data_IF_639927131406
#
_entry.id   IF_639927131406
#
_cell.length_a   1.000
_cell.length_b   1.000
_cell.length_c   1.000
_cell.angle_alpha   90.00
_cell.angle_beta   90.00
_cell.angle_gamma   90.00
#
_symmetry.space_group_name_H-M   'P 1'
#
loop_
_entity.id
_entity.type
_entity.pdbx_description
1 polymer ?
#
# COMPACT_ATOMS: atom_id res chain seq x y z
N UNK A 1 2.81 -0.56 -24.85
CA UNK A 1 1.75 0.27 -25.78
C UNK A 1 0.70 1.49 -24.74
N UNK A 2 1.07 2.28 -24.17
CA UNK A 2 0.16 3.06 -23.60
C UNK A 2 -0.85 3.91 -24.22
N UNK A 3 -1.44 3.75 -25.40
CA UNK A 3 -2.25 4.46 -26.81
C UNK A 3 -3.75 4.64 -26.53
N UNK A 4 -3.91 3.75 -24.95
CA UNK A 4 -5.24 3.52 -24.30
C UNK A 4 -5.38 4.35 -23.03
N UNK A 5 -4.19 5.55 -22.30
CA UNK A 5 -4.09 5.79 -21.00
C UNK A 5 -4.30 7.22 -21.12
N UNK A 6 -5.25 7.85 -19.96
CA UNK A 6 -4.95 8.63 -19.42
C UNK A 6 -4.44 9.17 -18.36
N UNK A 7 -4.01 10.26 -18.96
CA UNK A 7 -3.18 10.58 -17.73
C UNK A 7 -3.55 11.99 -16.92
N UNK A 8 -4.29 11.96 -15.57
CA UNK A 8 -5.32 13.53 -15.13
C UNK A 8 -4.09 13.77 -13.45
N UNK A 9 -4.18 14.90 -13.85
CA UNK A 9 -3.45 14.98 -12.38
C UNK A 9 -4.65 15.88 -11.46
N UNK A 10 -4.20 15.31 -10.32
CA UNK A 10 -5.55 15.72 -9.30
C UNK A 10 -4.52 15.64 -7.95
N UNK A 11 -4.62 17.17 -7.05
CA UNK A 11 -4.45 17.22 -5.86
C UNK A 11 -5.56 16.67 -4.73
N UNK A 12 -6.28 15.77 -4.40
CA UNK A 12 -6.62 15.22 -3.63
C UNK A 12 -7.18 16.01 -2.12
N UNK A 13 -5.64 16.63 -2.17
CA UNK A 13 -5.76 17.23 -0.73
C UNK A 13 -6.82 19.17 -0.32
N UNK A 14 -6.20 19.47 -1.77
CA UNK A 14 -6.49 20.62 -2.09
C UNK A 14 -8.34 20.97 -2.86
N UNK A 15 -8.15 19.68 -3.98
CA UNK A 15 -9.29 19.63 -4.81
C UNK A 15 -10.15 18.23 -5.01
N UNK A 16 -11.71 18.55 -4.67
CA UNK A 16 -12.16 17.65 -3.97
C UNK A 16 -13.16 16.97 -5.39
N UNK A 17 -12.94 17.71 -6.68
CA UNK A 17 -13.23 17.71 -7.76
C UNK A 17 -12.32 16.66 -8.71
N UNK A 18 -13.20 15.93 -9.65
CA UNK A 18 -12.61 15.51 -10.99
C UNK A 18 -13.35 14.98 -11.98
N UNK A 19 -12.74 15.44 -12.85
CA UNK A 19 -13.48 15.69 -14.50
C UNK A 19 -13.26 13.95 -15.51
N UNK A 20 -13.95 13.37 -14.80
CA UNK A 20 -13.37 12.00 -16.08
C UNK A 20 -14.18 11.48 -17.09
N UNK A 21 -13.67 11.19 -17.96
CA UNK A 21 -14.43 10.75 -19.42
C UNK A 21 -15.64 9.78 -19.00
N UNK A 22 -14.92 9.08 -18.04
CA UNK A 22 -15.87 7.59 -17.65
C UNK A 22 -16.47 7.71 -16.22
N UNK A 23 -17.80 6.77 -15.53
CA UNK A 23 -18.25 7.09 -14.92
C UNK A 23 -18.43 5.94 -13.70
N UNK A 24 -18.00 4.80 -15.11
CA UNK A 24 -17.87 3.43 -14.68
C UNK A 24 -17.17 2.62 -15.04
N UNK A 25 -16.21 1.72 -14.08
CA UNK A 25 -15.30 1.13 -13.74
C UNK A 25 -15.52 -0.23 -13.25
N UNK A 26 -14.40 -1.09 -14.02
CA UNK A 26 -14.31 -2.25 -13.45
C UNK A 26 -13.62 -2.54 -11.74
N UNK A 27 -12.32 -1.98 -11.99
CA UNK A 27 -11.46 -1.82 -11.23
C UNK A 27 -10.69 -0.82 -10.61
N UNK A 28 -10.65 -0.39 -9.20
CA UNK A 28 -10.09 0.66 -8.98
C UNK A 28 -8.88 0.20 -8.42
N UNK A 29 -7.68 1.32 -8.94
CA UNK A 29 -6.22 0.72 -7.29
C UNK A 29 -6.23 1.86 -6.83
N UNK A 30 -5.99 1.91 -5.58
CA UNK A 30 -5.79 3.35 -4.69
C UNK A 30 -4.71 2.53 -4.02
N UNK A 31 -3.57 3.80 -4.50
CA UNK A 31 -2.07 3.35 -4.22
C UNK A 31 -2.14 4.79 -3.65
N UNK A 32 -2.13 4.80 -2.07
CA UNK A 32 -1.73 6.39 -1.57
C UNK A 32 -0.29 6.32 -0.56
N UNK A 33 0.39 7.28 -0.63
CA UNK A 33 1.34 7.64 0.01
C UNK A 33 1.72 8.77 0.84
N UNK A 34 2.41 9.07 2.26
CA UNK A 34 2.83 10.03 2.93
C UNK A 34 3.22 11.05 2.15
N UNK A 35 2.91 12.09 2.42
CA UNK A 35 3.07 13.76 1.38
C UNK A 35 4.69 13.92 2.30
N UNK A 36 5.21 13.76 3.71
CA UNK A 36 6.27 13.75 4.27
C UNK A 36 6.53 12.50 5.13
N UNK A 37 7.47 12.12 5.54
CA UNK A 37 8.15 11.12 6.52
C UNK A 37 7.63 11.37 7.98
N UNK A 38 6.86 12.44 8.26
CA UNK A 38 6.47 13.03 9.40
C UNK A 38 5.25 12.28 10.19
N UNK A 39 4.30 12.25 10.47
CA UNK A 39 3.32 11.88 11.26
C UNK A 39 1.64 13.02 10.43
N UNK A 40 2.15 14.12 10.12
CA UNK A 40 1.14 14.74 9.65
C UNK A 40 1.70 14.40 7.82
N UNK A 41 2.40 14.71 7.37
CA UNK A 41 2.70 13.62 6.15
C UNK A 41 2.12 12.18 6.07
N UNK A 42 1.64 11.57 6.72
CA UNK A 42 1.36 10.40 6.92
C UNK A 42 -0.55 10.43 7.06
N UNK A 43 -0.94 11.22 7.99
CA UNK A 43 -2.23 12.23 8.14
C UNK A 43 -3.17 12.74 6.55
N UNK A 44 -2.04 13.41 5.57
CA UNK A 44 -2.20 14.02 5.02
C UNK A 44 -2.24 13.07 3.53
N UNK A 45 -1.45 12.14 3.88
CA UNK A 45 -1.74 11.04 2.39
C UNK A 45 -2.51 9.91 2.46
N UNK A 46 -2.96 9.57 3.65
CA UNK A 46 -3.49 8.51 4.06
C UNK A 46 -4.73 9.03 3.88
N UNK A 47 -5.07 9.73 5.36
CA UNK A 47 -6.61 9.70 5.55
C UNK A 47 -6.89 10.76 4.92
N UNK A 48 -6.52 12.26 5.39
CA UNK A 48 -7.12 13.28 4.25
C UNK A 48 -7.46 13.01 2.70
N UNK A 49 -6.59 12.34 2.25
CA UNK A 49 -6.90 12.14 0.65
C UNK A 49 -7.66 10.87 0.39
N UNK A 50 -7.80 10.28 1.29
CA UNK A 50 -8.83 8.72 1.22
C UNK A 50 -10.24 9.38 1.61
N UNK A 51 -10.42 10.32 2.53
CA UNK A 51 -11.99 11.01 2.62
C UNK A 51 -12.23 11.45 1.88
N UNK A 52 -11.21 12.44 0.97
CA UNK A 52 -11.81 13.31 -0.34
C UNK A 52 -12.07 12.05 -1.67
N UNK A 53 -11.12 11.01 -1.82
CA UNK A 53 -11.04 10.43 -3.11
C UNK A 53 -12.22 9.52 -2.39
N UNK A 54 -13.22 9.08 -1.13
CA UNK A 54 -14.00 8.06 -0.95
C UNK A 54 -15.38 8.91 -1.17
N UNK A 55 -15.35 10.12 -0.62
CA UNK A 55 -16.74 10.82 -0.91
C UNK A 55 -16.85 11.12 -2.44
N UNK A 56 -15.80 11.20 -3.37
CA UNK A 56 -15.76 11.71 -4.46
C UNK A 56 -16.11 10.10 -5.56
N UNK A 57 -15.62 9.24 -5.16
CA UNK A 57 -16.80 8.31 -5.24
C UNK A 57 -17.70 7.77 -5.13
N UNK A 58 -18.07 7.81 -4.07
CA UNK A 58 -19.50 7.89 -3.76
C UNK A 58 -20.50 8.29 -4.67
N UNK A 59 -20.24 9.65 -4.62
CA UNK A 59 -20.77 10.21 -5.45
C UNK A 59 -21.15 10.25 -6.61
N UNK A 60 -20.07 10.15 -7.14
CA UNK A 60 -19.88 10.53 -8.97
C UNK A 60 -20.09 9.60 -9.34
N UNK A 61 -18.72 7.89 -9.05
CA UNK A 61 -18.92 6.56 -9.77
C UNK A 61 -19.25 5.49 -9.44
N UNK A 62 -19.13 4.60 -10.19
CA UNK A 62 -19.36 3.32 -9.89
C UNK A 62 -18.18 2.54 -10.09
N UNK A 63 -17.92 1.54 -9.29
CA UNK A 63 -17.00 0.14 -9.83
C UNK A 63 -17.18 -1.07 -9.07
N UNK A 64 -16.71 -2.15 -9.93
CA UNK A 64 -17.24 -3.19 -9.51
C UNK A 64 -16.22 -4.04 -8.23
N UNK A 65 -14.55 -3.37 -8.39
CA UNK A 65 -13.54 -4.08 -7.70
C UNK A 65 -12.57 -2.75 -6.87
N UNK A 66 -12.45 -2.81 -5.83
CA UNK A 66 -11.84 -1.76 -5.07
C UNK A 66 -10.46 -2.55 -4.60
N UNK A 67 -8.49 -2.47 -5.04
CA UNK A 67 -7.83 -2.83 -4.85
C UNK A 67 -7.05 -1.34 -3.87
N UNK A 68 -6.92 -1.64 -2.66
CA UNK A 68 -6.21 -0.66 -1.69
C UNK A 68 -4.27 -1.31 -1.50
N UNK A 69 -3.58 -0.28 -1.66
CA UNK A 69 -2.28 -0.24 -1.31
C UNK A 69 -1.92 0.23 0.42
N UNK A 70 -1.60 -0.83 0.89
CA UNK A 70 -1.58 -0.89 2.61
C UNK A 70 0.01 -1.09 2.76
N UNK A 71 0.29 -1.61 4.19
CA UNK A 71 1.43 -1.81 4.48
C UNK A 71 1.82 -3.17 5.62
N UNK A 72 2.46 -4.05 5.71
CA UNK A 72 2.68 -5.06 6.54
C UNK A 72 3.16 -4.07 7.68
N UNK A 73 3.61 -2.55 8.28
CA UNK A 73 3.88 -1.94 9.33
C UNK A 73 2.88 -2.07 9.96
N UNK A 74 0.95 -2.38 9.31
CA UNK A 74 -0.06 -2.07 10.75
C UNK A 74 0.21 -3.60 11.83
N UNK A 75 1.24 -4.79 11.34
CA UNK A 75 0.93 -5.51 12.30
C UNK A 75 2.25 -4.61 13.29
N UNK A 76 2.50 -3.81 13.61
CA UNK A 76 4.13 -3.68 14.33
C UNK A 76 5.15 -4.48 14.31
N UNK A 77 6.06 -4.30 15.43
CA UNK A 77 7.04 -4.64 15.47
C UNK A 77 6.63 -6.30 16.36
N UNK A 78 6.41 -7.33 15.51
CA UNK A 78 6.52 -8.85 15.73
C UNK A 78 8.36 -9.45 15.67
N UNK A 79 8.05 -9.98 17.37
CA UNK A 79 9.66 -10.34 17.70
C UNK A 79 9.65 -12.10 17.00
N UNK A 80 9.78 -12.10 15.67
CA UNK A 80 10.00 -13.64 14.98
C UNK A 80 8.89 -14.36 14.93
N UNK A 81 7.93 -14.03 15.19
CA UNK A 81 6.36 -14.72 14.84
C UNK A 81 5.76 -14.62 13.38
N UNK A 82 5.76 -15.75 12.92
CA UNK A 82 4.90 -15.82 12.03
C UNK A 82 3.35 -14.95 11.79
N UNK A 83 3.35 -13.85 10.79
CA UNK A 83 2.21 -13.46 10.49
C UNK A 83 1.51 -14.05 9.36
N UNK A 84 0.45 -14.12 9.56
CA UNK A 84 -0.31 -14.53 8.57
C UNK A 84 -1.61 -13.46 8.85
N UNK A 85 -2.90 -13.29 7.22
CA UNK A 85 -3.97 -12.23 7.64
C UNK A 85 -4.68 -12.57 8.26
N UNK A 86 -5.01 -13.89 9.11
CA UNK A 86 -5.68 -14.39 10.47
C UNK A 86 -4.94 -13.19 11.41
N UNK A 87 -3.89 -13.07 11.82
CA UNK A 87 -2.94 -12.25 12.57
C UNK A 87 -4.10 -10.32 12.61
N UNK A 88 -4.62 -10.31 14.03
CA UNK A 88 -5.19 -8.83 14.07
C UNK A 88 -3.66 -8.09 14.18
N UNK A 89 -4.20 -6.79 13.35
CA UNK A 89 -3.16 -5.63 13.20
C UNK A 89 -2.94 -5.30 14.66
N UNK A 90 -1.41 -4.65 15.08
CA UNK A 90 -1.34 -4.33 16.29
C UNK A 90 -0.43 -3.43 15.71
N UNK A 91 -0.52 -2.03 15.57
CA UNK A 91 0.45 -1.04 15.21
C UNK A 91 0.79 -0.46 16.45
N UNK A 92 2.45 -0.58 16.53
CA UNK A 92 3.38 -0.06 17.47
C UNK A 92 3.53 1.61 17.74
N UNK A 93 2.96 2.20 16.37
CA UNK A 93 3.46 3.63 16.07
C UNK A 93 2.26 4.43 15.83
N UNK A 94 2.54 6.06 15.71
CA UNK A 94 1.38 6.58 15.18
C UNK A 94 1.09 6.56 13.49
N UNK A 95 2.20 6.11 12.78
CA UNK A 95 2.05 6.16 11.16
C UNK A 95 1.70 5.18 11.10
N UNK A 96 1.80 3.71 11.54
CA UNK A 96 1.12 2.41 11.47
C UNK A 96 -0.33 2.56 11.91
N UNK A 97 -0.50 2.92 12.38
CA UNK A 97 -2.08 3.79 12.77
C UNK A 97 -2.52 4.67 12.15
N UNK A 98 -1.94 5.20 11.54
CA UNK A 98 -3.05 5.90 10.35
C UNK A 98 -3.14 5.04 9.16
N UNK A 99 -2.44 4.40 8.89
CA UNK A 99 -2.45 3.35 7.90
C UNK A 99 -3.27 2.17 8.17
N UNK A 100 -3.80 2.01 9.49
CA UNK A 100 -4.52 0.78 9.48
C UNK A 100 -5.68 1.84 10.19
N UNK A 101 -6.32 2.86 10.23
CA UNK A 101 -7.39 3.61 10.45
C UNK A 101 -8.05 4.18 8.71
N UNK A 102 -6.28 4.28 7.73
CA UNK A 102 -6.95 4.00 6.30
C UNK A 102 -7.33 3.14 5.92
N UNK A 103 -6.82 1.75 6.39
CA UNK A 103 -7.47 0.54 5.89
C UNK A 103 -9.03 0.51 6.18
N UNK A 104 -9.44 0.89 7.31
CA UNK A 104 -10.64 0.77 8.23
C UNK A 104 -11.86 1.84 7.87
N UNK A 105 -11.32 3.16 7.23
CA UNK A 105 -11.99 3.96 6.43
C UNK A 105 -12.36 3.08 5.58
N UNK A 106 -11.36 2.85 4.24
CA UNK A 106 -11.88 3.26 3.11
C UNK A 106 -12.75 1.43 3.01
N UNK A 107 -12.39 0.78 3.86
CA UNK A 107 -13.68 -0.62 3.75
C UNK A 107 -14.70 -0.07 4.40
N UNK A 108 -14.93 0.63 5.23
CA UNK A 108 -16.65 0.95 6.03
C UNK A 108 -17.35 1.82 4.89
N UNK A 109 -16.85 2.82 4.09
CA UNK A 109 -17.02 3.80 3.01
C UNK A 109 -16.95 3.49 1.89
N UNK A 110 -16.92 2.19 1.41
CA UNK A 110 -16.28 1.43 -0.01
C UNK A 110 -17.84 0.61 0.02
N UNK A 111 -18.61 0.98 -1.53
CA UNK A 111 -19.64 0.26 -1.94
C UNK A 111 -19.31 -1.08 -2.27
N UNK A 112 -17.79 -1.79 -2.25
CA UNK A 112 -17.19 -3.28 -2.43
C UNK A 112 -16.75 -3.20 -1.52
N UNK A 113 -16.77 -5.07 -1.02
CA UNK A 113 -14.95 -4.82 -0.20
C UNK A 113 -13.94 -5.11 -0.66
N UNK A 114 -12.89 -4.03 -0.22
CA UNK A 114 -11.58 -3.88 -0.97
C UNK A 114 -10.88 -5.09 -0.88
N UNK A 115 -9.75 -5.38 -1.52
CA UNK A 115 -8.87 -6.23 -1.56
C UNK A 115 -8.20 -5.32 -1.07
N UNK A 116 -7.34 -5.59 0.01
CA UNK A 116 -6.27 -5.11 0.85
C UNK A 116 -4.63 -5.45 0.83
N UNK A 117 -4.09 -4.92 -0.03
CA UNK A 117 -2.51 -5.37 0.09
C UNK A 117 -1.36 -5.02 1.08
N UNK A 118 -1.30 -5.85 1.56
CA UNK A 118 -0.20 -5.47 2.63
C UNK A 118 0.89 -5.65 2.03
N UNK A 119 1.86 -4.87 1.40
CA UNK A 119 3.26 -5.76 1.16
C UNK A 119 4.37 -4.99 2.05
N UNK A 120 5.17 -5.77 2.02
CA UNK A 120 6.37 -5.81 3.25
C UNK A 120 7.51 -4.71 2.48
N UNK A 121 8.68 -4.79 2.93
CA UNK A 121 9.56 -3.31 2.64
C UNK A 121 9.50 -3.53 0.88
N UNK A 122 8.88 -2.72 -0.07
CA UNK A 122 8.91 -2.54 -1.49
C UNK A 122 9.96 -1.84 -1.72
N UNK A 123 10.99 -2.50 -2.88
CA UNK A 123 11.97 -2.75 -3.73
C UNK A 123 11.78 -2.53 -5.16
N UNK A 124 12.70 -2.46 -5.47
CA UNK A 124 12.99 -2.53 -7.16
C UNK A 124 14.22 -1.79 -7.31
N UNK A 125 14.63 -2.37 -8.80
CA UNK A 125 16.15 -2.01 -8.93
C UNK A 125 16.80 -0.65 -8.69
N UNK A 126 16.45 0.78 -8.72
CA UNK A 126 16.94 1.96 -8.85
C UNK A 126 16.08 2.78 -7.74
N UNK A 127 15.25 2.10 -6.51
CA UNK A 127 14.88 2.89 -5.12
C UNK A 127 14.97 1.45 -4.46
N UNK A 128 16.00 1.05 -4.20
CA UNK A 128 16.54 -0.05 -2.73
C UNK A 128 16.28 0.90 -1.41
N UNK A 129 15.71 0.92 -0.50
CA UNK A 129 16.23 1.79 0.64
C UNK A 129 16.87 1.34 1.25
N UNK A 130 17.67 0.32 1.64
CA UNK A 130 18.34 -0.39 2.33
C UNK A 130 19.93 -0.10 1.42
N UNK A 131 20.20 0.55 0.01
CA UNK A 131 21.39 1.37 -0.25
C UNK A 131 21.81 2.50 0.39
N UNK A 132 20.54 3.13 0.48
CA UNK A 132 20.23 4.56 1.06
C UNK A 132 20.85 4.44 2.69
N UNK A 133 20.44 3.20 3.39
CA UNK A 133 21.37 3.08 4.85
C UNK A 133 22.53 2.11 4.71
N UNK A 134 22.87 1.35 3.99
CA UNK A 134 24.28 0.93 3.39
C UNK A 134 25.57 2.15 2.96
N UNK A 135 25.11 2.92 2.39
CA UNK A 135 25.93 4.38 2.15
C UNK A 135 25.95 5.24 3.69
N UNK A 136 24.73 5.46 4.45
CA UNK A 136 25.26 6.48 5.57
C UNK A 136 25.54 5.39 6.93
N UNK A 137 26.22 4.28 6.23
CA UNK A 137 27.18 3.54 6.91
C UNK A 137 28.47 3.18 7.07
N UNK A 138 28.95 4.02 5.84
CA UNK A 138 30.16 4.04 5.37
C UNK A 138 31.28 3.64 6.37
N UNK A 139 31.62 2.10 6.38
CA UNK A 139 32.75 1.67 6.85
C UNK A 139 32.37 1.02 8.88
N UNK A 140 31.07 1.99 8.64
CA UNK A 140 30.82 1.07 10.38
C UNK A 140 30.36 0.10 10.07
N UNK A 141 30.39 -0.99 11.34
CA UNK A 141 29.48 -2.10 11.50
C UNK A 141 28.09 -1.82 11.18
N UNK A 142 27.01 -2.50 10.69
CA UNK A 142 25.84 -2.39 10.70
C UNK A 142 24.95 -2.86 12.02
N UNK A 143 24.14 -1.93 12.61
CA UNK A 143 23.93 -2.63 13.72
C UNK A 143 22.92 -3.50 13.45
N UNK A 144 22.66 -4.64 13.46
CA UNK A 144 22.32 -6.02 12.92
C UNK A 144 21.05 -5.86 13.97
N UNK A 145 19.90 -4.66 13.85
CA UNK A 145 18.92 -4.99 15.04
C UNK A 145 17.70 -5.70 14.41
N UNK A 146 17.69 -5.97 13.04
CA UNK A 146 16.56 -7.41 12.27
C UNK A 146 17.75 -8.04 12.17
N UNK A 147 17.56 -9.55 12.46
CA UNK A 147 18.19 -10.69 11.94
C UNK A 147 17.51 -11.20 10.27
N UNK A 148 16.45 -10.92 9.87
CA UNK A 148 15.78 -10.51 8.56
C UNK A 148 15.43 -9.60 8.39
N UNK A 149 14.85 -9.73 7.12
CA UNK A 149 14.17 -8.63 6.49
C UNK A 149 13.19 -9.56 5.45
N UNK A 150 12.15 -8.59 5.54
CA UNK A 150 10.73 -9.03 4.87
C UNK A 150 10.57 -7.54 4.09
N UNK A 151 10.68 -8.33 2.75
CA UNK A 151 10.56 -7.20 0.74
C UNK A 151 10.08 -8.36 0.52
N UNK A 152 9.22 -7.38 -0.87
CA UNK A 152 8.62 -7.52 -1.53
C UNK A 152 8.94 -6.54 -2.88
N UNK A 153 9.07 -6.95 -4.04
CA UNK A 153 9.45 -6.32 -5.46
C UNK A 153 8.07 -5.51 -5.73
N UNK A 154 8.57 -4.42 -6.28
CA UNK A 154 7.60 -3.34 -6.43
C UNK A 154 6.68 -4.49 -8.29
N UNK A 155 7.64 -5.28 -9.01
CA UNK A 155 7.59 -5.66 -10.29
C UNK A 155 6.41 -7.22 -9.81
N UNK A 156 6.60 -7.75 -8.47
CA UNK A 156 5.55 -8.54 -7.74
C UNK A 156 4.49 -8.30 -7.46
N UNK A 157 4.67 -6.99 -6.91
CA UNK A 157 3.33 -6.00 -6.46
C UNK A 157 2.10 -5.73 -7.67
N UNK A 158 3.19 -5.75 -8.86
CA UNK A 158 2.35 -4.93 -10.01
C UNK A 158 1.56 -6.25 -10.61
N UNK A 159 2.57 -7.40 -10.62
CA UNK A 159 1.51 -8.38 -10.99
C UNK A 159 0.43 -9.10 -10.22
N UNK A 160 0.94 -9.21 -9.15
CA UNK A 160 -0.25 -9.37 -8.22
C UNK A 160 -1.55 -8.73 -8.47
N UNK A 161 -1.99 -7.35 -8.61
CA UNK A 161 -2.36 -6.04 -9.23
C UNK A 161 -3.17 -6.57 -10.55
N UNK A 162 -2.23 -7.12 -11.25
CA UNK A 162 -2.50 -7.19 -13.09
C UNK A 162 -3.47 -9.02 -13.30
N UNK A 163 -2.94 -9.96 -11.99
CA UNK A 163 -3.79 -11.30 -12.12
C UNK A 163 -4.91 -10.96 -11.58
N UNK A 164 -5.16 -9.91 -10.59
CA UNK A 164 -5.96 -9.82 -9.88
C UNK A 164 -7.36 -8.95 -10.82
N UNK A 165 -6.62 -8.26 -11.48
CA UNK A 165 -8.32 -7.18 -12.51
C UNK A 165 -7.81 -8.48 -13.81
N UNK A 166 -7.12 -9.22 -13.78
CA UNK A 166 -7.36 -10.29 -15.50
C UNK A 166 -8.62 -11.36 -14.76
N UNK A 167 -8.23 -11.68 -13.66
CA UNK A 167 -9.03 -12.87 -13.17
C UNK A 167 -10.36 -12.70 -13.22
N UNK A 168 -11.37 -12.88 -13.86
CA UNK A 168 -13.11 -12.82 -13.57
C UNK A 168 -13.88 -13.30 -12.17
N UNK A 169 -13.27 -14.49 -11.88
CA UNK A 169 -13.67 -15.15 -10.55
C UNK A 169 -13.11 -14.18 -9.13
N UNK A 170 -11.65 -13.05 -9.67
CA UNK A 170 -11.33 -12.28 -8.14
C UNK A 170 -12.11 -11.44 -8.00
N UNK A 171 -13.47 -11.58 -8.18
CA UNK A 171 -14.57 -10.29 -7.49
C UNK A 171 -14.84 -10.64 -6.16
N UNK A 172 -14.75 -12.37 -5.89
CA UNK A 172 -14.71 -12.89 -4.44
C UNK A 172 -13.46 -12.66 -3.38
N UNK A 173 -12.43 -12.44 -4.45
CA UNK A 173 -11.40 -11.99 -3.07
C UNK A 173 -11.33 -10.77 -2.62
N UNK A 174 -11.34 -10.71 -1.72
CA UNK A 174 -11.54 -9.29 -0.55
C UNK A 174 -10.69 -9.91 0.40
N UNK A 175 -10.59 -8.67 1.60
CA UNK A 175 -9.74 -8.37 2.79
C UNK A 175 -7.95 -8.48 2.60
N UNK A 176 -7.64 -8.51 3.68
CA UNK A 176 -6.18 -8.51 3.78
C UNK A 176 -5.50 -9.70 3.18
N UNK A 177 -4.42 -9.49 2.30
CA UNK A 177 -3.34 -9.93 1.99
C UNK A 177 -2.00 -9.76 1.62
N UNK A 178 -1.19 -10.50 2.67
CA UNK A 178 -0.18 -10.12 3.17
C UNK A 178 0.62 -10.29 1.67
N UNK A 179 1.40 -9.42 1.44
CA UNK A 179 2.77 -9.38 -0.01
C UNK A 179 4.14 -9.63 0.17
N UNK A 180 4.78 -10.80 0.90
CA UNK A 180 6.19 -11.28 0.98
C UNK A 180 6.75 -12.25 0.10
N UNK A 181 7.51 -11.62 -0.11
CA UNK A 181 8.99 -12.59 -0.51
C UNK A 181 9.84 -13.28 0.65
N UNK A 182 10.26 -14.05 0.63
CA UNK A 182 11.11 -15.36 1.41
C UNK A 182 12.03 -14.45 2.37
N UNK A 183 11.63 -14.35 3.65
CA UNK A 183 12.61 -13.49 4.55
C UNK A 183 14.01 -13.78 4.17
N UNK A 184 14.97 -12.75 4.23
CA UNK A 184 16.63 -12.79 4.12
C UNK A 184 17.30 -12.15 5.44
N UNK A 185 18.24 -12.83 5.41
CA UNK A 185 19.01 -12.28 6.80
C UNK A 185 19.75 -11.24 6.01
N UNK A 186 19.82 -10.27 6.92
CA UNK A 186 21.11 -8.89 6.66
C UNK A 186 22.21 -9.12 6.02
N UNK A 187 22.84 -10.35 6.27
CA UNK A 187 23.87 -10.65 5.89
C UNK A 187 23.87 -11.24 4.47
N UNK A 188 23.16 -11.75 4.29
CA UNK A 188 22.64 -12.40 2.46
C UNK A 188 22.31 -11.50 1.24
N UNK A 189 22.20 -9.85 1.92
CA UNK A 189 21.61 -8.95 1.56
C UNK A 189 22.78 -8.10 1.09
N UNK A 190 23.84 -8.04 2.25
CA UNK A 190 24.81 -7.28 2.12
C UNK A 190 26.26 -7.96 1.71
#
# INVERSE_FOLDING_TARGET
NLANVEFIKQDWISESSLNLSSKDFSTIILILKPTSSDIDGYQQGFLDASYQIMDFFNNNISYEKLVIVSSTRVYGLDNGRNITEAVKPLPDDMQARIILEYEEFVSRESKVEPLILRPSGLYDEQTHWMRNHVNAFDGKKYPLRFAEANMFSRDNLALVIANYISNKDSVHISGPLICSEQARKYSEIF
#
